data_IF_860951408108
#
_entry.id   IF_860951408108
#
_cell.length_a   1.000
_cell.length_b   1.000
_cell.length_c   1.000
_cell.angle_alpha   90.00
_cell.angle_beta   90.00
_cell.angle_gamma   90.00
#
_symmetry.space_group_name_H-M   'P 1'
#
loop_
_entity.id
_entity.type
_entity.pdbx_description
1 polymer ?
#
# COMPACT_ATOMS: atom_id res chain seq x y z
N UNK A 1 16.46 -6.06 -8.50
CA UNK A 1 16.05 -6.40 -6.88
C UNK A 1 16.61 -7.57 -6.50
N UNK A 2 17.29 -8.31 -5.78
CA UNK A 2 17.62 -9.39 -5.39
C UNK A 2 18.02 -9.79 -4.03
N UNK A 3 16.98 -10.49 -3.85
CA UNK A 3 16.48 -11.38 -2.77
C UNK A 3 18.11 -11.76 -2.09
N UNK A 4 18.52 -11.43 -0.49
CA UNK A 4 19.65 -12.26 -0.18
C UNK A 4 18.93 -12.97 1.56
N UNK A 5 19.25 -14.75 1.34
CA UNK A 5 19.23 -14.93 2.55
C UNK A 5 20.77 -14.66 3.37
N UNK A 6 19.62 -14.22 4.30
CA UNK A 6 21.30 -14.16 5.66
C UNK A 6 21.36 -15.63 6.04
N UNK A 7 23.11 -15.53 6.51
CA UNK A 7 23.85 -16.81 6.73
C UNK A 7 23.35 -16.94 8.42
N UNK A 8 22.72 -18.58 8.86
CA UNK A 8 22.31 -19.04 9.94
C UNK A 8 23.25 -18.64 11.58
N UNK A 9 24.11 -17.52 11.44
CA UNK A 9 24.74 -17.27 12.50
C UNK A 9 24.12 -17.00 13.67
N UNK A 10 23.21 -16.64 13.73
CA UNK A 10 21.91 -16.62 14.73
C UNK A 10 20.86 -17.56 14.58
N UNK A 11 19.99 -17.89 15.50
CA UNK A 11 18.56 -18.25 15.52
C UNK A 11 17.85 -17.48 14.70
N UNK A 12 17.93 -15.93 14.89
CA UNK A 12 16.99 -14.78 14.35
C UNK A 12 17.60 -14.67 12.90
N UNK A 13 18.44 -15.36 12.59
CA UNK A 13 18.98 -14.88 10.95
C UNK A 13 18.88 -16.72 10.28
N UNK A 14 18.63 -17.71 10.69
CA UNK A 14 18.80 -18.66 10.31
C UNK A 14 17.54 -18.78 8.96
N UNK A 15 16.52 -18.05 9.22
CA UNK A 15 15.20 -18.01 8.28
C UNK A 15 15.07 -16.14 7.74
N UNK A 16 15.74 -15.75 7.95
CA UNK A 16 15.82 -14.35 7.48
C UNK A 16 16.51 -14.13 6.22
N UNK A 17 14.87 -13.45 5.37
CA UNK A 17 15.68 -13.42 3.81
C UNK A 17 15.11 -12.04 3.91
N UNK A 18 16.18 -10.98 3.06
CA UNK A 18 16.01 -9.36 2.64
C UNK A 18 15.85 -9.02 1.38
N UNK A 19 15.46 -7.88 0.72
CA UNK A 19 15.04 -7.65 -0.17
C UNK A 19 16.49 -6.57 -0.08
N UNK A 20 17.54 -6.81 -1.40
CA UNK A 20 18.45 -5.57 -1.69
C UNK A 20 18.58 -4.60 -1.78
N UNK A 21 19.05 -3.42 -1.82
CA UNK A 21 18.33 -1.87 -1.66
C UNK A 21 19.32 -1.62 -2.58
N UNK A 22 19.54 -1.86 -3.31
CA UNK A 22 20.27 -1.45 -4.88
C UNK A 22 19.80 -0.54 -5.66
N UNK A 23 18.18 0.08 -5.94
CA UNK A 23 17.72 1.05 -6.30
C UNK A 23 17.67 2.06 -5.50
N UNK A 24 18.16 2.30 -4.20
CA UNK A 24 18.21 3.38 -3.42
C UNK A 24 19.35 4.13 -3.60
N UNK A 25 19.29 5.29 -4.04
CA UNK A 25 20.21 6.13 -4.30
C UNK A 25 20.76 7.33 -3.06
N UNK A 26 19.72 7.30 -1.77
CA UNK A 26 20.60 8.29 -1.01
C UNK A 26 19.45 8.02 0.07
N UNK A 27 20.09 8.05 1.65
CA UNK A 27 19.31 7.47 2.84
C UNK A 27 18.93 9.28 3.44
N UNK A 28 19.11 10.06 2.82
CA UNK A 28 18.96 11.86 3.44
C UNK A 28 17.41 12.44 3.04
N UNK A 29 16.36 11.98 3.69
CA UNK A 29 14.78 12.46 2.65
C UNK A 29 15.29 14.24 2.71
N UNK A 30 14.61 14.76 1.74
CA UNK A 30 14.51 16.82 1.54
C UNK A 30 14.22 16.68 2.67
N UNK A 31 14.56 17.49 3.35
CA UNK A 31 14.11 18.23 4.87
C UNK A 31 12.34 18.85 5.19
N UNK A 32 12.23 19.86 3.74
CA UNK A 32 11.10 20.70 3.73
C UNK A 32 9.77 19.67 3.28
N UNK A 33 10.08 18.09 2.84
CA UNK A 33 8.94 17.70 2.74
C UNK A 33 8.85 16.46 4.01
N UNK A 34 9.97 16.62 4.80
CA UNK A 34 9.50 15.43 6.11
C UNK A 34 9.17 16.02 7.29
N UNK A 35 8.21 15.63 7.80
CA UNK A 35 7.59 15.80 9.39
C UNK A 35 8.08 14.81 10.42
N UNK A 36 8.02 15.08 11.38
CA UNK A 36 7.71 14.11 13.09
C UNK A 36 6.56 13.73 12.66
N UNK A 37 6.35 11.98 13.21
CA UNK A 37 5.18 10.87 12.68
C UNK A 37 4.91 10.54 14.33
N UNK A 38 4.37 11.22 14.99
CA UNK A 38 3.31 10.34 16.28
C UNK A 38 3.39 9.05 16.21
N UNK A 39 3.24 8.69 17.14
CA UNK A 39 2.59 7.08 17.37
C UNK A 39 1.34 7.27 18.27
N UNK A 40 0.45 7.15 17.56
CA UNK A 40 -1.13 6.81 18.31
C UNK A 40 -1.50 5.83 19.94
N UNK A 41 -0.22 4.77 18.92
CA UNK A 41 -0.72 3.59 20.11
C UNK A 41 -1.73 2.42 19.82
N UNK A 42 -2.05 2.68 18.61
CA UNK A 42 -3.73 2.30 18.61
C UNK A 42 -4.48 2.95 19.20
N UNK A 43 -4.95 4.09 19.50
CA UNK A 43 -5.83 5.00 20.23
C UNK A 43 -6.39 6.17 18.84
N UNK A 44 -7.48 6.48 19.64
CA UNK A 44 -7.91 7.55 18.65
C UNK A 44 -7.95 8.93 19.49
N UNK A 45 -8.71 9.90 18.67
CA UNK A 45 -8.42 11.58 19.41
C UNK A 45 -8.99 11.30 20.57
N UNK A 46 -9.96 10.45 21.09
CA UNK A 46 -10.57 10.25 22.69
C UNK A 46 -9.70 9.56 23.45
N UNK A 47 -8.63 8.79 22.88
CA UNK A 47 -7.46 7.99 23.55
C UNK A 47 -8.30 7.05 23.94
N UNK A 48 -9.21 6.14 23.61
CA UNK A 48 -9.92 5.19 23.58
C UNK A 48 -9.01 4.01 22.39
N UNK A 49 -8.88 2.90 22.69
CA UNK A 49 -8.31 1.64 21.83
C UNK A 49 -9.23 1.47 20.87
N UNK A 50 -9.10 1.57 19.75
CA UNK A 50 -9.89 1.30 18.40
C UNK A 50 -9.16 0.35 17.78
N UNK A 51 -7.96 0.21 18.04
CA UNK A 51 -6.97 -0.96 17.30
C UNK A 51 -5.75 -1.24 18.11
N UNK A 52 -6.27 -2.79 18.12
CA UNK A 52 -5.47 -3.70 19.26
C UNK A 52 -3.69 -4.20 18.78
N UNK A 53 -3.18 -4.91 19.72
CA UNK A 53 -1.91 -5.00 19.59
C UNK A 53 -0.63 -3.85 18.82
N UNK A 54 -1.05 -3.01 18.42
CA UNK A 54 -0.14 -1.53 18.09
C UNK A 54 0.55 -0.88 19.18
N UNK A 55 1.83 -0.56 19.05
CA UNK A 55 2.71 -0.03 20.04
C UNK A 55 3.89 -0.06 20.05
N UNK A 56 4.79 0.81 20.50
CA UNK A 56 6.21 0.73 20.47
C UNK A 56 6.86 0.87 19.16
N UNK A 57 7.98 0.32 18.51
CA UNK A 57 8.43 0.41 17.02
C UNK A 57 9.59 1.69 17.57
N UNK A 58 9.71 1.06 15.91
CA UNK A 58 10.97 2.58 15.53
C UNK A 58 10.44 3.57 15.47
N UNK A 59 10.84 4.85 15.58
CA UNK A 59 10.61 6.09 15.87
C UNK A 59 10.23 6.52 13.77
N UNK A 60 9.36 6.92 13.40
CA UNK A 60 9.14 7.16 12.31
C UNK A 60 9.08 9.08 11.78
N UNK A 61 9.54 9.09 10.28
CA UNK A 61 9.32 10.32 9.75
C UNK A 61 8.37 10.06 8.58
N UNK A 62 7.30 11.42 8.51
CA UNK A 62 6.42 11.18 7.43
C UNK A 62 7.04 11.95 6.26
N UNK A 63 6.77 11.46 5.64
CA UNK A 63 7.00 12.18 3.72
C UNK A 63 5.80 12.93 3.24
N UNK A 64 6.00 13.89 2.94
CA UNK A 64 4.63 14.29 1.80
C UNK A 64 4.90 13.51 0.89
N UNK A 65 3.69 12.85 0.28
CA UNK A 65 3.97 12.52 -1.55
C UNK A 65 2.68 12.70 -1.85
N UNK A 66 3.01 13.55 -3.07
CA UNK A 66 2.14 13.90 -4.14
C UNK A 66 0.97 12.56 -4.71
N UNK A 67 0.15 12.83 -4.49
CA UNK A 67 -0.77 11.92 -4.56
C UNK A 67 -1.78 12.25 -5.63
N UNK A 68 -1.56 13.70 -5.92
CA UNK A 68 -3.22 14.33 -6.79
C UNK A 68 -1.94 14.43 -8.26
N UNK A 69 -0.96 14.80 -7.75
CA UNK A 69 -0.38 15.13 -9.31
C UNK A 69 -0.75 15.62 -10.42
N UNK A 70 -1.16 17.21 -9.54
CA UNK A 70 -2.00 18.57 -10.23
C UNK A 70 -1.08 19.21 -10.83
N UNK A 71 0.31 19.34 -10.84
CA UNK A 71 0.99 20.04 -11.74
C UNK A 71 0.83 19.64 -13.33
N UNK A 72 0.14 19.81 -14.03
CA UNK A 72 0.05 19.48 -15.29
C UNK A 72 0.67 20.75 -16.78
N UNK A 73 1.12 19.68 -17.24
CA UNK A 73 2.27 19.89 -18.09
C UNK A 73 3.81 20.68 -17.68
N UNK A 74 3.90 20.70 -16.31
CA UNK A 74 5.00 20.78 -16.36
C UNK A 74 6.11 19.32 -16.09
N UNK A 75 7.44 19.46 -16.72
CA UNK A 75 7.74 18.51 -16.19
C UNK A 75 8.76 18.38 -15.46
N UNK A 76 9.09 16.98 -14.59
CA UNK A 76 9.82 17.23 -13.38
C UNK A 76 10.85 16.27 -13.60
N UNK A 77 12.28 16.29 -13.15
CA UNK A 77 13.15 15.05 -13.00
C UNK A 77 13.49 14.54 -11.82
N UNK A 78 13.67 13.22 -12.17
CA UNK A 78 14.07 12.52 -10.93
C UNK A 78 15.02 12.48 -10.59
N UNK A 79 14.95 13.27 -9.12
CA UNK A 79 16.73 13.22 -8.52
C UNK A 79 17.05 12.20 -7.73
N UNK A 80 16.62 11.56 -6.75
CA UNK A 80 16.79 10.53 -6.06
C UNK A 80 15.32 9.33 -5.82
N UNK A 81 15.88 8.12 -5.72
CA UNK A 81 14.87 7.07 -5.19
C UNK A 81 15.30 6.62 -4.05
N UNK A 82 14.55 6.93 -2.90
CA UNK A 82 14.60 6.64 -1.65
C UNK A 82 13.51 5.66 -0.81
N UNK A 83 14.09 5.03 0.42
CA UNK A 83 13.14 4.55 0.91
C UNK A 83 12.00 5.27 2.19
N UNK A 84 11.09 4.78 1.87
CA UNK A 84 9.98 5.29 2.91
C UNK A 84 9.55 4.14 4.06
N UNK A 85 9.61 4.54 5.35
CA UNK A 85 9.76 3.66 6.52
C UNK A 85 7.77 3.38 6.56
N UNK A 86 7.52 4.35 6.05
CA UNK A 86 5.66 4.15 6.17
C UNK A 86 4.86 4.05 4.68
N UNK A 87 5.40 2.86 4.11
CA UNK A 87 5.27 2.40 2.98
C UNK A 87 6.06 1.31 2.48
N UNK A 88 5.58 0.43 1.73
CA UNK A 88 6.73 -0.63 1.03
C UNK A 88 7.03 -0.36 -0.11
N UNK A 89 6.46 0.55 -0.55
CA UNK A 89 7.11 1.00 -2.11
C UNK A 89 8.38 2.02 -1.89
N UNK A 90 9.45 1.97 -2.81
CA UNK A 90 10.04 3.05 -3.02
C UNK A 90 9.98 4.37 -3.59
N UNK A 91 10.10 5.68 -2.95
CA UNK A 91 9.60 6.92 -3.26
C UNK A 91 10.87 7.44 -4.05
N UNK A 92 10.31 8.57 -4.95
CA UNK A 92 10.69 9.34 -5.87
C UNK A 92 10.97 10.90 -5.53
N UNK A 93 12.24 11.40 -5.31
CA UNK A 93 11.98 12.82 -4.99
C UNK A 93 12.16 13.21 -6.50
N UNK A 94 11.18 14.29 -6.83
CA UNK A 94 10.92 14.62 -8.73
C UNK A 94 10.90 16.20 -8.02
N UNK A 95 11.85 17.20 -9.52
CA UNK A 95 12.17 18.51 -9.01
C UNK A 95 11.50 19.46 -10.33
N UNK A 96 10.31 19.60 -10.33
CA UNK A 96 10.14 20.18 -11.21
C UNK A 96 10.57 21.37 -12.07
N UNK A 97 10.37 21.55 -13.48
CA UNK A 97 10.78 22.98 -13.97
C UNK A 97 10.86 24.27 -13.08
N UNK A 98 10.12 24.33 -12.56
CA UNK A 98 9.19 25.89 -11.80
C UNK A 98 10.36 25.69 -10.71
N UNK A 99 10.92 24.94 -10.52
CA UNK A 99 11.92 24.34 -9.02
C UNK A 99 11.31 23.69 -7.60
N UNK A 100 9.89 23.66 -7.14
CA UNK A 100 9.23 22.90 -7.12
C UNK A 100 10.03 21.52 -6.63
N UNK A 101 10.06 21.26 -5.27
CA UNK A 101 10.08 19.75 -5.43
C UNK A 101 9.45 18.71 -4.54
N UNK A 102 9.12 17.45 -5.11
CA UNK A 102 7.66 16.72 -4.90
C UNK A 102 8.36 15.28 -4.24
N UNK A 103 7.96 14.80 -3.14
CA UNK A 103 7.95 13.27 -3.47
C UNK A 103 7.26 12.56 -3.90
N UNK A 104 6.88 11.38 -5.14
CA UNK A 104 6.19 10.43 -5.54
C UNK A 104 5.94 8.91 -5.00
N UNK A 105 5.45 8.57 -5.63
CA UNK A 105 5.44 6.90 -5.30
C UNK A 105 6.27 6.01 -6.62
N UNK A 106 7.43 5.98 -6.40
CA UNK A 106 8.33 5.29 -7.28
C UNK A 106 7.74 3.96 -8.10
N UNK A 107 7.44 3.92 -9.67
CA UNK A 107 6.91 3.24 -10.52
C UNK A 107 8.11 1.94 -10.60
N UNK A 108 7.97 1.13 -10.55
CA UNK A 108 9.23 -0.21 -10.78
C UNK A 108 9.70 0.03 -12.04
N UNK A 109 11.27 0.31 -12.57
CA UNK A 109 11.57 0.67 -13.61
C UNK A 109 12.54 1.97 -13.73
N UNK A 110 11.74 2.92 -12.78
CA UNK A 110 12.07 4.91 -12.99
C UNK A 110 13.81 4.72 -12.80
N UNK A 111 13.92 5.41 -13.29
CA UNK A 111 15.88 5.88 -13.29
C UNK A 111 15.55 7.50 -12.60
N UNK A 112 16.81 7.45 -11.93
CA UNK A 112 17.20 9.14 -11.73
C UNK A 112 17.50 9.31 -13.25
N UNK A 113 17.45 10.85 -13.62
CA UNK A 113 17.53 11.91 -14.48
C UNK A 113 16.49 11.32 -15.60
N UNK A 114 15.46 10.65 -15.43
CA UNK A 114 14.33 10.51 -16.37
C UNK A 114 13.21 11.88 -15.81
N UNK A 115 13.00 12.13 -17.18
CA UNK A 115 11.46 13.02 -16.79
C UNK A 115 10.92 12.84 -16.49
N UNK A 116 9.30 13.04 -15.99
CA UNK A 116 8.14 12.42 -16.10
C UNK A 116 7.21 13.65 -16.07
N UNK A 117 6.29 13.75 -16.31
CA UNK A 117 5.14 14.61 -16.79
C UNK A 117 3.28 13.84 -16.43
N UNK A 118 2.42 15.29 -16.05
CA UNK A 118 1.13 14.58 -15.67
C UNK A 118 0.45 15.55 -16.80
N UNK A 119 -0.54 15.49 -16.86
CA UNK A 119 -1.78 15.80 -17.55
C UNK A 119 -2.24 15.48 -18.88
N UNK A 120 -3.50 16.06 -19.39
CA UNK A 120 -3.70 15.94 -20.55
C UNK A 120 -2.44 15.46 -22.07
N UNK A 121 -2.53 14.44 -22.78
CA UNK A 121 -1.81 14.77 -23.83
C UNK A 121 -0.61 14.41 -23.80
N UNK A 122 -0.32 13.71 -22.54
CA UNK A 122 1.05 13.17 -21.95
C UNK A 122 1.47 11.98 -22.50
N UNK A 123 3.04 11.26 -23.00
CA UNK A 123 2.34 10.00 -23.47
C UNK A 123 2.49 9.27 -22.57
N UNK A 124 2.08 7.78 -22.57
CA UNK A 124 2.04 7.08 -21.62
C UNK A 124 3.35 5.90 -21.62
N UNK A 125 3.93 6.63 -20.54
CA UNK A 125 5.30 6.24 -20.30
C UNK A 125 5.04 6.02 -18.74
N UNK A 126 6.06 4.93 -18.19
CA UNK A 126 6.25 4.77 -16.92
C UNK A 126 6.63 6.13 -16.07
N UNK A 127 6.11 6.04 -15.18
CA UNK A 127 5.91 7.37 -14.13
C UNK A 127 4.78 8.64 -14.65
N UNK A 128 4.39 8.79 -16.05
CA UNK A 128 3.39 9.75 -15.89
C UNK A 128 1.99 9.55 -15.53
N UNK A 129 1.34 10.44 -15.63
CA UNK A 129 -0.01 10.73 -15.07
C UNK A 129 -1.03 11.21 -15.61
N UNK A 130 -1.91 10.18 -16.35
CA UNK A 130 -2.84 10.28 -17.31
C UNK A 130 -4.34 10.26 -16.97
N UNK A 131 -5.05 11.07 -17.19
CA UNK A 131 -6.63 10.59 -16.78
C UNK A 131 -7.07 9.28 -17.53
N UNK A 132 -7.68 8.15 -17.29
CA UNK A 132 -8.04 7.43 -17.50
C UNK A 132 -8.43 7.53 -19.00
N UNK A 133 -8.92 8.16 -19.76
CA UNK A 133 -9.59 8.24 -20.73
C UNK A 133 -8.52 8.08 -21.61
N UNK A 134 -7.09 8.85 -21.58
CA UNK A 134 -6.02 8.60 -22.63
C UNK A 134 -5.45 7.48 -22.60
N UNK A 135 -4.81 6.72 -21.31
CA UNK A 135 -4.12 5.30 -21.55
C UNK A 135 -4.75 4.50 -21.88
N UNK A 136 -3.99 3.68 -23.02
CA UNK A 136 -3.78 3.10 -24.13
C UNK A 136 -5.03 1.82 -23.20
N UNK A 137 -5.18 0.54 -23.69
CA UNK A 137 -6.14 -0.52 -23.14
C UNK A 137 -4.89 -1.63 -23.24
N UNK A 138 -4.73 -2.59 -21.97
CA UNK A 138 -4.12 -3.41 -21.42
C UNK A 138 -2.88 -2.90 -21.02
N UNK A 139 -2.65 -1.40 -20.63
CA UNK A 139 -1.71 -0.84 -19.60
C UNK A 139 -1.70 -0.97 -18.42
N UNK A 140 -0.60 -1.35 -17.90
CA UNK A 140 -0.35 -1.49 -16.25
C UNK A 140 -0.54 -0.45 -15.74
N UNK A 141 -1.29 0.31 -14.58
CA UNK A 141 -1.23 1.37 -14.18
C UNK A 141 -1.39 1.47 -12.50
N UNK A 142 -0.89 1.73 -11.73
CA UNK A 142 -0.55 2.08 -10.25
C UNK A 142 -1.51 3.57 -10.04
N UNK A 143 -1.36 3.53 -8.59
CA UNK A 143 -1.98 5.18 -7.88
C UNK A 143 -3.40 5.99 -8.82
N UNK A 144 -3.99 5.00 -8.21
CA UNK A 144 -5.66 5.41 -9.60
C UNK A 144 -6.51 5.82 -8.47
N UNK A 145 -7.13 6.69 -8.93
CA UNK A 145 -8.04 8.09 -8.11
C UNK A 145 -8.91 7.01 -7.94
N UNK A 146 -10.22 7.34 -7.17
CA UNK A 146 -11.57 6.77 -7.43
C UNK A 146 -12.96 7.85 -7.47
N UNK A 147 -12.06 9.07 -7.84
CA UNK A 147 -13.36 10.71 -7.91
C UNK A 147 -12.20 11.30 -8.12
N UNK A 148 -12.33 12.39 -9.72
CA UNK A 148 -11.41 13.14 -10.05
C UNK A 148 -10.41 14.09 -8.79
N UNK A 149 -9.71 14.40 -8.87
CA UNK A 149 -8.93 15.06 -8.28
C UNK A 149 -8.62 14.76 -6.17
N UNK A 150 -9.50 13.75 -6.11
CA UNK A 150 -8.87 13.66 -4.61
C UNK A 150 -7.97 12.68 -4.69
N UNK A 151 -6.91 12.75 -5.19
CA UNK A 151 -5.77 11.84 -5.59
C UNK A 151 -5.90 10.22 -5.23
N UNK A 152 -4.57 9.77 -5.67
CA UNK A 152 -4.44 8.34 -5.78
C UNK A 152 -4.82 7.26 -4.43
N UNK A 153 -5.50 6.59 -4.21
CA UNK A 153 -6.30 5.80 -3.12
C UNK A 153 -6.36 4.63 -3.25
N UNK A 154 -6.14 3.97 -4.29
CA UNK A 154 -5.80 2.49 -4.97
C UNK A 154 -4.36 2.27 -5.73
N UNK A 155 -4.08 0.54 -5.60
CA UNK A 155 -3.24 0.71 -6.21
C UNK A 155 -1.42 1.28 -5.66
N UNK A 156 -1.35 1.48 -4.40
CA UNK A 156 -0.22 1.87 -4.00
C UNK A 156 0.73 1.10 -3.20
N UNK A 157 0.30 -0.08 -2.72
CA UNK A 157 1.61 -0.83 -2.13
C UNK A 157 2.80 -1.60 -3.15
N UNK A 158 3.88 -1.78 -2.75
CA UNK A 158 4.94 -2.87 -3.34
C UNK A 158 4.51 -3.56 -4.41
N UNK A 159 4.95 -3.71 -5.90
CA UNK A 159 4.94 -4.46 -6.59
C UNK A 159 3.26 -4.93 -7.14
N UNK A 160 2.34 -3.55 -6.65
CA UNK A 160 0.63 -4.13 -7.52
C UNK A 160 0.91 -2.89 -8.43
N UNK A 161 0.09 -3.42 -9.27
CA UNK A 161 -0.34 -3.00 -10.75
C UNK A 161 -1.80 -2.86 -10.77
N UNK A 162 -2.75 -2.65 -11.70
CA UNK A 162 -4.06 -2.52 -12.31
C UNK A 162 -4.01 -2.71 -13.78
N UNK A 163 -4.80 -2.93 -14.38
CA UNK A 163 -4.79 -3.20 -15.59
C UNK A 163 -6.46 -2.19 -16.81
N UNK A 164 -5.94 -1.57 -16.96
CA UNK A 164 -7.42 -1.52 -17.66
C UNK A 164 -7.22 -1.91 -18.94
N UNK A 165 -8.79 -2.66 -18.56
CA UNK A 165 -9.24 -3.91 -19.70
C UNK A 165 -10.60 -2.93 -21.00
N UNK A 166 -11.16 -2.21 -20.83
CA UNK A 166 -11.86 -1.83 -21.72
C UNK A 166 -12.62 0.26 -21.33
N UNK A 167 -12.97 0.67 -21.88
CA UNK A 167 -13.93 1.64 -21.91
C UNK A 167 -14.70 2.23 -22.40
N UNK A 168 -16.02 2.71 -21.61
CA UNK A 168 -17.53 3.25 -22.02
C UNK A 168 -17.42 4.03 -22.11
N UNK A 169 -18.54 4.65 -21.85
CA UNK A 169 -18.76 6.77 -22.37
C UNK A 169 -18.32 7.13 -21.44
N UNK A 170 -18.61 7.21 -20.30
CA UNK A 170 -18.49 7.50 -18.48
C UNK A 170 -16.99 6.63 -17.75
N UNK A 171 -16.99 5.67 -17.83
CA UNK A 171 -16.46 4.70 -16.83
C UNK A 171 -15.69 3.79 -18.14
N UNK A 172 -14.46 3.60 -17.37
CA UNK A 172 -13.11 2.69 -17.71
C UNK A 172 -13.33 1.38 -16.86
N UNK A 173 -13.13 0.14 -17.48
CA UNK A 173 -13.10 -1.06 -16.34
C UNK A 173 -11.60 -1.33 -16.16
N UNK A 174 -11.97 -1.33 -15.37
CA UNK A 174 -9.53 -1.60 -14.62
C UNK A 174 -9.94 -3.36 -13.72
N UNK A 175 -8.74 -4.23 -13.94
CA UNK A 175 -9.01 -5.45 -13.81
C UNK A 175 -8.06 -4.76 -12.33
N UNK A 176 -8.44 -5.03 -10.84
CA UNK A 176 -7.52 -5.04 -9.89
C UNK A 176 -7.04 -5.82 -9.83
N UNK A 177 -5.71 -6.04 -8.51
CA UNK A 177 -4.72 -6.48 -8.12
C UNK A 177 -5.06 -8.57 -7.39
N UNK A 178 -6.70 -7.72 -6.91
CA UNK A 178 -7.39 -8.73 -6.27
C UNK A 178 -8.03 -9.99 -7.23
N UNK A 179 -7.91 -9.32 -8.78
CA UNK A 179 -8.77 -9.78 -9.72
C UNK A 179 -10.52 -9.34 -9.76
N UNK A 180 -10.86 -8.37 -9.01
CA UNK A 180 -12.13 -7.60 -9.25
C UNK A 180 -11.75 -6.92 -9.98
N UNK A 181 -13.17 -6.91 -11.37
CA UNK A 181 -13.20 -5.75 -12.31
C UNK A 181 -13.72 -4.89 -11.93
N UNK A 182 -13.42 -3.29 -11.77
CA UNK A 182 -14.06 -2.42 -11.63
C UNK A 182 -14.30 -0.81 -12.36
N UNK A 183 -15.78 -0.84 -12.48
CA UNK A 183 -15.78 0.33 -13.10
C UNK A 183 -15.13 1.95 -12.15
N UNK A 184 -14.38 2.78 -12.93
CA UNK A 184 -13.67 3.80 -12.60
C UNK A 184 -14.27 5.26 -13.36
N UNK A 185 -14.74 6.17 -12.87
CA UNK A 185 -14.56 7.43 -14.06
C UNK A 185 -13.53 7.72 -14.23
N UNK A 186 -13.81 8.04 -16.10
CA UNK A 186 -12.68 8.17 -17.10
C UNK A 186 -11.67 9.25 -16.47
N UNK A 187 -12.30 10.39 -16.11
CA UNK A 187 -11.73 11.77 -15.77
C UNK A 187 -10.53 11.56 -14.41
N UNK A 188 -11.11 10.48 -13.91
CA UNK A 188 -9.92 9.90 -12.74
C UNK A 188 -8.78 9.62 -13.23
N UNK A 189 -7.49 10.12 -12.61
CA UNK A 189 -6.11 9.95 -12.59
C UNK A 189 -5.60 8.51 -12.33
N UNK A 190 -4.72 8.35 -13.44
CA UNK A 190 -3.31 6.99 -13.02
C UNK A 190 -2.15 7.03 -13.12
N UNK A 191 -1.20 6.27 -12.58
CA UNK A 191 0.01 6.63 -12.86
C UNK A 191 0.92 5.09 -13.94
N UNK A 192 1.18 5.63 -14.91
CA UNK A 192 1.37 4.14 -15.77
C UNK A 192 2.63 3.19 -15.37
N UNK A 193 2.57 2.25 -15.14
CA UNK A 193 3.50 1.16 -14.56
C UNK A 193 2.94 0.36 -13.39
N UNK A 194 4.11 -0.14 -12.98
CA UNK A 194 3.84 -0.94 -11.96
C UNK A 194 4.78 -0.47 -10.90
N UNK A 195 4.09 -0.39 -9.51
CA UNK A 195 4.52 -0.07 -8.25
C UNK A 195 6.00 -0.81 -7.93
N UNK A 196 6.96 -0.21 -7.52
CA UNK A 196 8.62 -0.58 -7.27
C UNK A 196 8.35 -1.56 -6.27
N UNK A 197 9.63 -1.61 -6.16
CA UNK A 197 9.84 -2.94 -4.70
C UNK A 197 8.88 -4.32 -4.89
N UNK A 198 8.45 -5.29 -5.76
CA UNK A 198 7.67 -6.16 -6.02
C UNK A 198 8.18 -7.26 -5.12
N UNK A 199 9.49 -7.24 -4.63
CA UNK A 199 9.57 -9.03 -3.83
C UNK A 199 9.63 -8.43 -2.39
N UNK A 200 8.76 -7.65 -2.24
CA UNK A 200 8.85 -6.82 -0.64
C UNK A 200 7.71 -8.08 0.33
N UNK A 201 6.74 -8.69 -0.46
CA UNK A 201 6.23 -9.81 -0.33
C UNK A 201 7.03 -11.09 0.36
N UNK A 202 8.04 -11.49 -0.46
CA UNK A 202 9.02 -12.30 -0.60
C UNK A 202 10.31 -12.05 1.41
N UNK A 203 10.34 -11.14 1.84
CA UNK A 203 11.26 -11.29 2.60
C UNK A 203 10.32 -11.47 4.03
N UNK A 204 11.20 -12.02 4.60
CA UNK A 204 11.27 -13.14 5.94
C UNK A 204 11.95 -12.42 6.91
N UNK A 205 11.04 -12.05 8.08
CA UNK A 205 11.67 -11.63 9.24
C UNK A 205 12.59 -12.17 9.95
N UNK A 206 12.46 -13.42 10.16
CA UNK A 206 13.25 -14.47 10.72
C UNK A 206 12.95 -14.22 12.35
N UNK A 207 12.70 -13.30 12.64
CA UNK A 207 12.55 -13.42 14.66
C UNK A 207 11.36 -12.31 14.91
N UNK A 208 10.51 -12.57 15.87
CA UNK A 208 9.52 -11.81 16.39
C UNK A 208 9.86 -10.61 16.92
N UNK A 209 11.20 -10.49 17.31
CA UNK A 209 11.70 -9.23 17.82
C UNK A 209 11.13 -8.27 16.46
N UNK A 210 11.49 -8.55 15.38
CA UNK A 210 11.55 -7.51 14.24
C UNK A 210 9.81 -6.67 13.87
N UNK A 211 9.16 -7.71 14.12
CA UNK A 211 7.55 -7.26 14.17
C UNK A 211 7.72 -5.77 15.55
N UNK A 212 8.04 -6.54 16.80
CA UNK A 212 8.02 -5.53 17.58
C UNK A 212 8.51 -3.96 17.76
N UNK A 213 9.87 -4.26 16.26
CA UNK A 213 10.75 -2.64 15.62
C UNK A 213 9.71 -2.02 14.58
N UNK A 214 8.78 -3.38 14.18
CA UNK A 214 7.39 -2.24 12.99
C UNK A 214 6.13 -1.96 14.12
N UNK A 215 6.34 -2.18 15.27
CA UNK A 215 5.25 -1.31 16.40
C UNK A 215 3.71 -2.64 16.39
N UNK A 216 4.34 -4.10 15.70
CA UNK A 216 3.33 -4.89 16.31
C UNK A 216 3.57 -5.62 17.71
N UNK A 217 2.46 -5.45 18.52
CA UNK A 217 2.81 -6.52 19.79
C UNK A 217 2.05 -7.76 19.70
N UNK A 218 2.34 -8.62 20.66
CA UNK A 218 2.25 -10.13 20.22
C UNK A 218 0.48 -10.21 20.35
N UNK A 219 -0.14 -11.21 19.80
CA UNK A 219 -1.22 -11.50 19.94
C UNK A 219 -1.38 -12.23 21.17
N UNK A 220 -2.83 -12.51 21.32
CA UNK A 220 -3.47 -13.67 22.26
C UNK A 220 -4.33 -14.29 21.46
N UNK A 221 -4.81 -15.53 21.55
CA UNK A 221 -5.77 -16.22 20.43
C UNK A 221 -6.87 -16.65 21.82
N UNK A 222 -8.23 -15.99 20.89
CA UNK A 222 -9.54 -16.56 22.16
C UNK A 222 -9.97 -17.14 23.01
N UNK A 223 -9.03 -18.36 22.69
CA UNK A 223 -9.13 -19.75 23.18
C UNK A 223 -8.87 -19.65 24.53
N UNK A 224 -7.02 -18.65 24.12
CA UNK A 224 -6.64 -18.68 26.01
C UNK A 224 -7.04 -17.11 27.11
N UNK A 225 -7.94 -16.88 26.51
CA UNK A 225 -8.72 -15.86 26.97
C UNK A 225 -10.14 -16.49 27.90
N UNK A 226 -10.39 -15.49 29.22
CA UNK A 226 -11.71 -15.61 30.11
C UNK A 226 -12.95 -15.90 29.15
N UNK A 227 -13.91 -16.28 29.39
CA UNK A 227 -15.40 -16.52 28.62
C UNK A 227 -15.52 -14.89 28.54
N UNK A 228 -15.88 -13.82 29.79
CA UNK A 228 -15.71 -12.89 29.52
C UNK A 228 -14.99 -12.02 28.30
N UNK A 229 -13.98 -12.31 28.24
CA UNK A 229 -12.92 -10.92 27.02
C UNK A 229 -13.52 -12.24 25.81
N UNK A 230 -14.03 -13.15 25.59
CA UNK A 230 -14.08 -13.83 23.92
C UNK A 230 -14.89 -14.67 23.90
N UNK A 231 -15.71 -14.87 23.28
CA UNK A 231 -16.92 -15.97 23.13
C UNK A 231 -16.26 -17.63 22.61
N UNK A 232 -14.77 -17.84 23.03
CA UNK A 232 -13.72 -18.81 22.76
C UNK A 232 -13.59 -18.77 23.67
N UNK A 233 -13.49 -18.40 24.52
CA UNK A 233 -12.65 -18.45 26.02
C UNK A 233 -13.17 -19.57 26.69
N UNK A 234 -12.19 -19.78 27.94
CA UNK A 234 -12.67 -20.71 29.11
C UNK A 234 -12.89 -22.50 28.92
N UNK A 235 -13.24 -23.03 29.53
CA UNK A 235 -13.38 -24.52 29.55
C UNK A 235 -12.12 -25.14 30.31
N UNK A 236 -11.68 -26.09 29.89
CA UNK A 236 -10.92 -26.81 30.13
C UNK A 236 -9.65 -27.72 29.15
N UNK A 237 -8.13 -27.50 29.29
CA UNK A 237 -7.50 -27.65 28.22
C UNK A 237 -7.63 -26.22 27.08
N UNK A 238 -7.05 -26.85 25.61
CA UNK A 238 -7.14 -25.86 24.76
C UNK A 238 -8.32 -25.87 23.48
N UNK A 239 -9.19 -26.35 23.93
CA UNK A 239 -10.66 -26.61 23.22
C UNK A 239 -11.00 -25.10 23.26
N UNK A 240 -12.27 -24.84 22.00
CA UNK A 240 -12.64 -23.67 21.86
C UNK A 240 -14.76 -23.51 21.74
N UNK A 241 -14.95 -25.41 22.03
CA UNK A 241 -16.14 -25.81 22.14
C UNK A 241 -17.19 -25.10 20.55
N UNK A 242 -17.23 -25.47 19.98
CA UNK A 242 -18.05 -25.02 18.89
C UNK A 242 -17.59 -24.14 17.68
N UNK A 243 -17.86 -23.13 17.03
CA UNK A 243 -17.38 -22.56 15.47
C UNK A 243 -16.21 -21.51 15.64
N UNK A 244 -15.85 -21.29 15.30
CA UNK A 244 -14.51 -20.29 15.40
C UNK A 244 -15.35 -18.98 15.45
N UNK A 245 -15.28 -17.84 16.25
CA UNK A 245 -16.20 -16.58 16.52
C UNK A 245 -14.97 -15.94 16.71
N UNK A 246 -14.85 -14.39 16.08
CA UNK A 246 -14.91 -13.33 16.38
C UNK A 246 -15.34 -12.85 17.62
N UNK A 247 -14.47 -11.82 18.14
CA UNK A 247 -14.47 -11.41 19.62
C UNK A 247 -16.27 -10.31 19.66
N UNK A 248 -17.05 -10.24 18.28
CA UNK A 248 -17.72 -9.56 18.37
C UNK A 248 -18.72 -11.06 18.19
N UNK A 249 -18.50 -12.15 18.34
CA UNK A 249 -19.40 -13.00 18.36
C UNK A 249 -20.10 -13.66 16.56
N UNK A 250 -19.50 -13.09 15.73
CA UNK A 250 -19.14 -13.32 14.43
C UNK A 250 -18.44 -14.33 13.84
N UNK A 251 -19.02 -15.67 13.10
CA UNK A 251 -18.09 -16.34 12.77
C UNK A 251 -17.04 -16.17 11.92
N UNK A 252 -15.62 -16.71 11.99
CA UNK A 252 -14.64 -16.13 11.51
C UNK A 252 -14.38 -16.75 10.53
N UNK A 253 -15.05 -17.87 10.15
CA UNK A 253 -14.86 -18.78 8.85
C UNK A 253 -16.20 -19.08 8.20
N UNK A 254 -16.01 -17.91 6.69
CA UNK A 254 -16.81 -18.52 6.21
C UNK A 254 -17.89 -17.39 5.60
N UNK A 255 -17.70 -17.00 6.61
CA UNK A 255 -18.93 -15.36 6.76
C UNK A 255 -18.37 -14.29 5.76
N UNK A 256 -19.50 -13.82 5.28
CA UNK A 256 -19.63 -12.43 4.13
C UNK A 256 -19.87 -11.22 4.79
N UNK A 257 -18.17 -10.90 5.52
CA UNK A 257 -18.34 -9.27 6.73
C UNK A 257 -18.79 -7.92 5.60
N UNK A 258 -19.17 -8.20 4.01
CA UNK A 258 -19.19 -7.11 3.41
C UNK A 258 -20.69 -7.05 3.29
N UNK A 259 -21.12 -5.58 3.65
CA UNK A 259 -22.46 -5.15 3.55
C UNK A 259 -23.17 -5.64 2.00
N UNK A 260 -24.34 -6.41 2.25
CA UNK A 260 -25.25 -6.23 0.78
C UNK A 260 -25.09 -5.42 0.33
N UNK A 261 -26.08 -4.13 0.89
CA UNK A 261 -26.37 -2.65 -0.06
C UNK A 261 -25.20 -2.00 0.50
N UNK A 262 -24.05 -1.93 0.12
CA UNK A 262 -22.96 -1.33 0.53
C UNK A 262 -23.14 -0.36 -1.25
N UNK A 263 -22.95 0.89 -1.35
CA UNK A 263 -23.69 1.37 -2.39
C UNK A 263 -22.09 1.27 -3.43
N UNK A 264 -21.23 0.90 -2.72
CA UNK A 264 -19.49 1.12 -3.69
C UNK A 264 -19.64 -0.30 -4.68
N UNK A 265 -20.75 -1.27 -4.32
CA UNK A 265 -21.46 -2.65 -4.71
C UNK A 265 -21.66 -2.10 -7.06
N UNK A 266 -22.27 -1.08 -6.96
CA UNK A 266 -22.88 -0.91 -7.83
C UNK A 266 -21.71 -0.56 -9.04
N UNK A 267 -20.62 -0.72 -8.57
CA UNK A 267 -19.12 -0.35 -9.56
C UNK A 267 -18.41 -1.47 -9.65
N UNK A 268 -18.80 -3.01 -9.52
CA UNK A 268 -18.30 -3.60 -9.45
C UNK A 268 -18.58 -4.73 -10.53
N UNK A 269 -18.37 -4.63 -11.38
CA UNK A 269 -18.31 -5.60 -12.64
C UNK A 269 -18.76 -7.24 -12.93
N UNK A 270 -16.98 -6.98 -12.33
CA UNK A 270 -16.78 -8.71 -11.66
C UNK A 270 -16.34 -8.94 -10.57
N UNK A 271 -16.53 -10.00 -9.83
CA UNK A 271 -16.08 -9.95 -8.33
C UNK A 271 -14.84 -10.82 -8.72
N UNK A 272 -13.58 -11.02 -7.76
CA UNK A 272 -12.66 -12.13 -7.93
C UNK A 272 -13.55 -13.30 -7.93
N UNK A 273 -12.87 -14.52 -8.71
CA UNK A 273 -12.89 -15.69 -8.27
C UNK A 273 -12.32 -16.33 -7.38
N UNK A 274 -13.10 -17.37 -6.64
CA UNK A 274 -12.61 -18.03 -5.42
C UNK A 274 -11.49 -19.55 -6.02
#
# INVERSE_FOLDING_TARGET
>A
MALKKIKPTTPGQRHKVIVTSDDITTSKPEKSLVVGFGKSGGRNNEGKMTMRYIGGGHKKRYRFIDFKRDKDGIPAVVKTIEYDPNRSSRIALVCYRDGEKRYIVAPQGLKVGQTIESGKGVAPEIGNTLTLAEIPFGTLIHNIELRPGQGAKMVRSAGAYAQLMSRDDKYAIIKMPSGEMRMILQACRATVGIVSNPEHNLEVGGKAGRNRWLGRRPRNRGVVMNPVDHPMGGGEGRQSGGLPRSRKGIPAKGYKTRAPKKQSSKYIVERRKK
#
